data_IF_767890077358
#
_entry.id   IF_767890077358
#
_cell.length_a   1.000
_cell.length_b   1.000
_cell.length_c   1.000
_cell.angle_alpha   90.00
_cell.angle_beta   90.00
_cell.angle_gamma   90.00
#
_symmetry.space_group_name_H-M   'P 1'
#
loop_
_entity.id
_entity.type
_entity.pdbx_description
1 polymer ?
#
# COMPACT_ATOMS: atom_id res chain seq x y z
N UNK A 1 -28.26 -17.82 -41.70
CA UNK A 1 -28.54 -15.94 -41.63
C UNK A 1 -26.97 -15.79 -41.43
N UNK A 2 -26.36 -15.46 -42.27
CA UNK A 2 -24.50 -14.22 -41.74
C UNK A 2 -24.83 -13.29 -41.34
N UNK A 3 -24.17 -12.77 -40.49
CA UNK A 3 -23.85 -11.46 -39.84
C UNK A 3 -23.15 -10.78 -41.10
N UNK A 4 -23.26 -9.57 -41.82
CA UNK A 4 -22.14 -8.82 -42.77
C UNK A 4 -20.94 -9.16 -41.99
N UNK A 5 -19.84 -8.21 -42.53
CA UNK A 5 -18.75 -8.52 -42.38
C UNK A 5 -18.43 -7.19 -41.28
N UNK A 6 -19.30 -6.01 -41.60
CA UNK A 6 -19.54 -4.61 -40.94
C UNK A 6 -19.71 -5.25 -39.25
N UNK A 7 -21.04 -6.26 -38.82
CA UNK A 7 -21.50 -6.55 -37.97
C UNK A 7 -20.15 -7.65 -37.11
N UNK A 8 -19.65 -7.88 -37.54
CA UNK A 8 -18.11 -8.88 -37.05
C UNK A 8 -17.30 -8.39 -36.25
N UNK A 9 -17.08 -7.22 -37.38
CA UNK A 9 -16.41 -5.97 -36.47
C UNK A 9 -17.28 -5.10 -35.28
N UNK A 10 -18.13 -4.85 -35.33
CA UNK A 10 -18.94 -4.31 -34.46
C UNK A 10 -19.07 -5.45 -33.45
N UNK A 11 -19.63 -6.71 -33.11
CA UNK A 11 -19.15 -7.71 -32.54
C UNK A 11 -17.88 -7.86 -31.66
N UNK A 12 -16.78 -7.77 -32.67
CA UNK A 12 -15.65 -8.10 -32.09
C UNK A 12 -14.96 -6.69 -31.03
N UNK A 13 -15.33 -5.72 -31.55
CA UNK A 13 -15.38 -4.46 -30.87
C UNK A 13 -16.11 -4.32 -29.52
N UNK A 14 -17.22 -4.76 -29.74
CA UNK A 14 -18.16 -4.55 -28.02
C UNK A 14 -17.82 -5.70 -27.15
N UNK A 15 -16.73 -6.89 -27.48
CA UNK A 15 -16.24 -8.15 -26.95
C UNK A 15 -15.03 -7.58 -25.95
N UNK A 16 -14.21 -6.62 -26.98
CA UNK A 16 -13.29 -5.94 -26.81
C UNK A 16 -13.24 -4.62 -25.56
N UNK A 17 -14.49 -4.39 -26.12
CA UNK A 17 -14.79 -3.02 -24.54
C UNK A 17 -15.59 -3.90 -23.48
N UNK A 18 -15.74 -5.08 -23.80
CA UNK A 18 -16.60 -5.46 -22.68
C UNK A 18 -15.32 -6.31 -21.37
N UNK A 19 -14.21 -7.24 -22.42
CA UNK A 19 -13.60 -7.80 -21.57
C UNK A 19 -12.46 -6.13 -20.29
N UNK A 20 -12.45 -5.05 -21.07
CA UNK A 20 -11.68 -4.06 -21.24
C UNK A 20 -12.56 -3.81 -19.25
N UNK A 21 -13.85 -3.37 -19.49
CA UNK A 21 -14.64 -2.87 -18.61
C UNK A 21 -14.20 -3.85 -17.54
N UNK A 22 -14.89 -5.30 -17.70
CA UNK A 22 -14.70 -6.26 -16.64
C UNK A 22 -12.93 -6.54 -15.94
N UNK A 23 -11.76 -6.35 -16.76
CA UNK A 23 -11.02 -6.50 -16.27
C UNK A 23 -10.06 -5.21 -15.59
N UNK A 24 -10.38 -4.25 -16.17
CA UNK A 24 -9.80 -2.71 -16.28
C UNK A 24 -9.51 -1.57 -15.03
N UNK A 25 -10.27 -2.84 -13.50
CA UNK A 25 -10.09 -1.67 -13.02
C UNK A 25 -8.16 -2.72 -11.90
N UNK A 26 -7.07 -2.16 -12.74
CA UNK A 26 -6.10 -2.68 -11.89
C UNK A 26 -5.53 -1.73 -10.87
N UNK A 27 -5.94 -2.36 -9.42
CA UNK A 27 -6.75 -1.33 -8.16
C UNK A 27 -5.73 -0.24 -8.36
N UNK A 28 -6.66 0.64 -7.46
CA UNK A 28 -6.01 2.54 -6.96
C UNK A 28 -5.21 1.77 -5.86
N UNK A 29 -3.55 2.14 -6.08
CA UNK A 29 -2.35 1.77 -5.36
C UNK A 29 -2.72 3.08 -4.29
N UNK A 30 -2.82 2.60 -3.44
CA UNK A 30 -2.75 2.87 -1.82
C UNK A 30 -1.00 3.82 -2.15
N UNK A 31 -0.38 4.43 -2.41
CA UNK A 31 0.85 4.77 -1.88
C UNK A 31 0.96 5.34 -0.63
N UNK A 32 1.80 4.42 0.06
CA UNK A 32 2.12 5.23 1.24
C UNK A 32 2.99 5.89 1.89
N UNK A 33 3.59 7.56 1.50
CA UNK A 33 4.62 8.70 1.27
C UNK A 33 5.72 8.17 2.85
N UNK A 34 4.54 8.37 3.42
CA UNK A 34 5.19 8.37 4.97
C UNK A 34 4.45 7.52 5.96
N UNK A 35 5.39 7.09 6.61
CA UNK A 35 4.78 6.43 8.36
C UNK A 35 5.65 6.70 9.59
N UNK A 36 4.60 7.49 10.58
CA UNK A 36 5.07 7.64 11.74
C UNK A 36 5.01 6.53 12.43
N UNK A 37 6.11 5.85 13.44
CA UNK A 37 6.13 5.11 13.84
C UNK A 37 5.96 5.34 15.85
N UNK A 38 5.07 5.16 15.96
CA UNK A 38 5.06 5.76 17.70
C UNK A 38 5.48 3.91 18.37
N UNK A 39 6.65 4.32 19.09
CA UNK A 39 7.56 3.03 19.84
C UNK A 39 7.18 3.09 21.31
N UNK A 40 6.40 2.42 22.02
CA UNK A 40 5.97 1.83 23.73
C UNK A 40 7.20 1.24 23.93
N UNK A 41 8.34 2.36 24.52
CA UNK A 41 9.18 1.82 25.04
C UNK A 41 10.58 2.86 24.77
N UNK A 42 11.32 3.17 25.28
CA UNK A 42 12.30 3.81 25.77
C UNK A 42 13.40 3.91 24.56
N UNK A 43 13.83 5.00 24.00
CA UNK A 43 15.28 4.95 23.23
C UNK A 43 16.31 4.26 23.55
N UNK A 44 17.08 2.97 22.61
CA UNK A 44 17.56 2.46 22.81
C UNK A 44 17.46 0.68 23.30
N UNK A 45 16.25 1.14 23.45
CA UNK A 45 15.53 -0.63 23.90
C UNK A 45 15.34 -1.30 22.72
N UNK A 46 14.94 -2.76 22.85
CA UNK A 46 14.63 -3.67 21.94
C UNK A 46 13.38 -3.32 20.72
N UNK A 47 12.18 -2.16 21.55
CA UNK A 47 11.47 -2.07 20.85
C UNK A 47 11.51 -0.73 19.76
N UNK A 48 12.59 0.43 20.54
CA UNK A 48 13.37 0.97 19.36
C UNK A 48 13.91 0.63 18.56
N UNK A 49 15.18 -0.03 18.95
CA UNK A 49 15.72 -0.52 17.59
C UNK A 49 14.86 -1.41 16.66
N UNK A 50 13.73 -1.85 16.70
CA UNK A 50 12.85 -3.08 16.48
C UNK A 50 12.06 -1.92 15.00
N UNK A 51 11.20 -1.00 15.76
CA UNK A 51 10.96 0.25 14.80
C UNK A 51 11.77 0.93 13.93
N UNK A 52 12.77 1.38 14.31
CA UNK A 52 13.94 1.63 13.30
C UNK A 52 14.73 0.75 12.42
N UNK A 53 14.69 -0.45 12.40
CA UNK A 53 15.03 -1.47 11.64
C UNK A 53 13.91 -1.75 10.28
N UNK A 54 12.80 -2.06 10.93
CA UNK A 54 11.63 -1.66 9.96
C UNK A 54 11.70 -0.72 9.42
N UNK A 55 11.66 0.54 9.61
CA UNK A 55 11.32 1.90 9.48
C UNK A 55 12.29 2.00 8.12
N UNK A 56 13.82 1.41 8.26
CA UNK A 56 14.53 1.54 7.37
C UNK A 56 14.35 0.70 6.22
N UNK A 57 14.44 -0.24 6.50
CA UNK A 57 13.94 -1.79 5.81
C UNK A 57 12.79 -1.20 4.88
N UNK A 58 11.49 -0.21 5.26
CA UNK A 58 10.40 0.15 4.23
C UNK A 58 10.70 0.99 3.27
N UNK A 59 11.69 2.06 3.80
CA UNK A 59 12.96 3.15 3.16
C UNK A 59 13.24 2.27 1.87
N UNK A 60 14.23 1.69 2.41
CA UNK A 60 15.47 0.85 1.55
C UNK A 60 15.09 0.09 0.12
N UNK A 61 13.06 -0.35 0.65
CA UNK A 61 12.68 -1.21 -0.45
C UNK A 61 11.75 -0.17 -1.04
N UNK A 62 12.21 0.94 -1.07
CA UNK A 62 10.97 1.43 -1.81
C UNK A 62 9.57 1.53 -1.71
N UNK A 63 9.12 1.37 0.02
CA UNK A 63 7.58 1.06 -0.08
C UNK A 63 6.99 2.01 0.16
N UNK A 64 7.83 2.84 1.25
CA UNK A 64 7.39 4.41 1.56
C UNK A 64 8.90 5.13 1.28
N UNK A 65 8.40 6.83 1.07
CA UNK A 65 9.25 7.70 1.02
C UNK A 65 9.62 8.34 2.50
N UNK A 66 9.40 8.01 3.22
CA UNK A 66 9.80 8.89 4.65
C UNK A 66 9.28 7.59 6.14
N UNK A 67 10.10 8.01 7.13
CA UNK A 67 10.04 7.25 8.53
C UNK A 67 10.24 7.92 9.47
N UNK A 68 8.84 8.46 10.20
CA UNK A 68 9.58 9.03 11.41
C UNK A 68 9.32 8.44 12.86
N UNK A 69 9.65 8.86 13.91
CA UNK A 69 10.05 8.21 14.84
C UNK A 69 9.43 8.79 16.65
N UNK A 70 8.81 8.64 17.07
CA UNK A 70 9.01 9.49 18.28
C UNK A 70 8.62 7.69 19.43
N UNK A 71 9.56 7.73 20.85
CA UNK A 71 9.60 7.15 21.96
C UNK A 71 8.50 7.24 22.68
N UNK A 72 7.65 6.64 23.63
CA UNK A 72 6.47 6.88 24.47
C UNK A 72 6.84 6.19 25.39
N UNK A 73 7.60 6.02 26.40
CA UNK A 73 8.00 5.20 27.64
C UNK A 73 6.56 5.19 28.49
N UNK A 74 6.11 4.67 29.13
CA UNK A 74 5.10 4.43 30.35
C UNK A 74 4.45 3.13 30.51
N UNK A 75 3.97 2.98 31.83
CA UNK A 75 2.80 1.99 31.72
C UNK A 75 3.01 0.73 30.95
N UNK A 76 4.15 0.04 30.95
CA UNK A 76 4.54 -1.14 30.39
C UNK A 76 3.96 -1.30 28.83
N UNK A 77 4.17 -0.09 28.44
CA UNK A 77 3.90 0.43 26.65
C UNK A 77 2.93 1.20 26.75
N UNK A 78 1.61 1.16 27.54
CA UNK A 78 0.24 1.38 27.40
C UNK A 78 0.01 2.96 27.09
N UNK A 79 1.41 3.77 27.64
CA UNK A 79 1.36 5.11 27.45
C UNK A 79 1.20 5.11 25.79
N UNK A 80 1.66 4.75 25.11
CA UNK A 80 1.75 4.98 23.41
C UNK A 80 0.29 4.37 22.65
N UNK A 81 -0.65 3.47 23.56
CA UNK A 81 -1.63 3.41 22.96
C UNK A 81 -3.09 4.16 23.75
N UNK A 82 -3.18 4.58 24.89
CA UNK A 82 -4.22 5.07 25.49
C UNK A 82 -4.51 6.69 25.15
#
# INVERSE_FOLDING_TARGET
MGMSVRGKWLALAASTFLILALFGTAGAETTVDKIHFLIPGGAGGGWDGTARGVGKALVDSGIIKHASFENMSGGGGGKALN
#
